data_IF_898030663752
#
_entry.id   IF_898030663752
#
_cell.length_a   1.000
_cell.length_b   1.000
_cell.length_c   1.000
_cell.angle_alpha   90.00
_cell.angle_beta   90.00
_cell.angle_gamma   90.00
#
_symmetry.space_group_name_H-M   'P 1'
#
loop_
_entity.id
_entity.type
_entity.pdbx_description
1 polymer ?
#
# COMPACT_ATOMS: atom_id res chain seq x y z
N UNK A 1 12.60 -22.66 8.68
CA UNK A 1 13.67 -21.35 8.55
C UNK A 1 14.90 -21.72 7.77
N UNK A 2 15.83 -22.99 8.12
CA UNK A 2 17.24 -22.16 7.58
C UNK A 2 17.23 -21.84 6.00
N UNK A 3 15.97 -22.23 4.87
CA UNK A 3 16.47 -22.43 3.36
C UNK A 3 16.28 -21.07 2.57
N UNK A 4 15.81 -20.05 2.86
CA UNK A 4 15.21 -18.69 3.01
C UNK A 4 16.73 -17.87 2.59
N UNK A 5 18.03 -18.33 3.22
CA UNK A 5 19.18 -17.38 3.82
C UNK A 5 19.91 -18.15 2.80
N UNK A 6 19.42 -19.27 1.73
CA UNK A 6 20.04 -19.68 0.28
C UNK A 6 19.49 -19.34 -0.47
N UNK A 7 18.68 -19.26 -0.63
CA UNK A 7 17.74 -18.64 -2.17
C UNK A 7 18.26 -17.51 -2.51
N UNK A 8 18.71 -17.47 -3.96
CA UNK A 8 19.61 -16.48 -4.39
C UNK A 8 18.12 -15.57 -4.45
N UNK A 9 18.55 -13.86 -4.36
CA UNK A 9 18.07 -12.75 -4.33
C UNK A 9 17.13 -12.52 -5.50
N UNK A 10 16.90 -13.24 -6.84
CA UNK A 10 16.54 -13.17 -7.75
C UNK A 10 15.50 -14.45 -7.96
N UNK A 11 15.56 -14.86 -7.54
CA UNK A 11 14.70 -16.28 -7.45
C UNK A 11 13.40 -15.54 -6.34
N UNK A 12 13.95 -14.94 -5.27
CA UNK A 12 12.88 -14.01 -4.24
C UNK A 12 12.31 -13.05 -5.12
N UNK A 13 13.03 -11.90 -5.87
CA UNK A 13 12.26 -11.35 -6.68
C UNK A 13 11.29 -11.46 -7.73
N UNK A 14 11.65 -12.63 -8.55
CA UNK A 14 11.21 -13.08 -10.03
C UNK A 14 9.95 -13.91 -8.91
N UNK A 15 9.49 -14.20 -7.96
CA UNK A 15 8.45 -14.48 -7.52
C UNK A 15 7.45 -13.65 -6.97
N UNK A 16 8.06 -12.57 -6.40
CA UNK A 16 7.45 -11.20 -6.24
C UNK A 16 6.94 -10.58 -7.01
N UNK A 17 8.05 -10.13 -8.09
CA UNK A 17 7.17 -9.94 -9.59
C UNK A 17 6.42 -11.26 -10.34
N UNK A 18 6.38 -12.24 -10.28
CA UNK A 18 4.88 -13.15 -10.75
C UNK A 18 3.84 -12.56 -9.45
N UNK A 19 3.86 -12.19 -8.54
CA UNK A 19 2.69 -12.38 -7.65
C UNK A 19 2.17 -11.27 -8.16
N UNK A 20 2.81 -10.29 -7.92
CA UNK A 20 2.90 -8.65 -8.93
C UNK A 20 2.15 -9.01 -9.99
N UNK A 21 2.06 -9.42 -10.61
CA UNK A 21 2.16 -9.38 -12.36
C UNK A 21 0.74 -10.32 -12.60
N UNK A 22 0.59 -11.47 -12.24
CA UNK A 22 0.24 -12.09 -12.54
C UNK A 22 -0.96 -12.79 -11.13
N UNK A 23 -1.20 -12.34 -10.34
CA UNK A 23 -2.15 -12.57 -9.49
C UNK A 23 -3.37 -12.08 -9.26
N UNK A 24 -4.68 -12.90 -9.46
CA UNK A 24 -5.83 -12.44 -9.53
C UNK A 24 -6.35 -12.23 -8.16
N UNK A 25 -6.06 -12.61 -7.18
CA UNK A 25 -6.17 -12.48 -6.00
C UNK A 25 -4.94 -12.31 -4.96
N UNK A 26 -3.86 -11.57 -4.95
CA UNK A 26 -2.46 -11.41 -4.39
C UNK A 26 -2.81 -11.48 -2.77
N UNK A 27 -3.57 -10.99 -2.04
CA UNK A 27 -3.95 -10.84 -0.79
C UNK A 27 -3.68 -12.72 -0.03
N UNK A 28 -4.34 -13.63 -0.73
CA UNK A 28 -3.69 -15.21 -0.45
C UNK A 28 -2.22 -15.56 -0.38
N UNK A 29 -1.02 -14.60 -0.99
CA UNK A 29 -0.29 -14.72 -0.52
C UNK A 29 0.53 -14.57 1.09
N UNK A 30 -0.06 -13.42 1.40
CA UNK A 30 -0.01 -12.90 2.90
C UNK A 30 -0.72 -13.80 3.71
N UNK A 31 -1.66 -14.75 3.46
CA UNK A 31 -2.60 -16.02 3.99
C UNK A 31 -0.95 -17.11 4.35
N UNK A 32 -0.71 -17.64 3.10
CA UNK A 32 0.45 -18.43 2.40
C UNK A 32 1.21 -18.46 3.41
N UNK A 33 2.28 -17.15 3.34
CA UNK A 33 3.44 -16.77 4.46
C UNK A 33 3.02 -17.28 5.55
N UNK A 34 1.95 -16.81 6.19
CA UNK A 34 1.49 -16.87 7.37
C UNK A 34 1.19 -18.08 7.84
N UNK A 35 0.70 -18.99 7.01
CA UNK A 35 0.27 -20.42 6.75
C UNK A 35 1.44 -21.32 7.29
N UNK A 36 2.38 -21.10 6.40
CA UNK A 36 3.71 -21.60 5.94
C UNK A 36 5.17 -21.30 6.93
N UNK A 37 4.41 -20.35 7.86
CA UNK A 37 6.31 -19.75 8.54
C UNK A 37 6.75 -18.66 7.62
N UNK A 38 6.81 -18.69 6.52
CA UNK A 38 7.31 -18.01 5.37
C UNK A 38 7.37 -16.52 6.08
N UNK A 39 6.59 -15.76 6.53
CA UNK A 39 6.20 -14.78 6.71
C UNK A 39 7.23 -13.99 7.69
N UNK A 40 7.95 -15.01 8.37
CA UNK A 40 9.03 -14.57 9.36
C UNK A 40 10.21 -14.06 8.40
N UNK A 41 10.35 -14.11 7.34
CA UNK A 41 11.46 -13.69 6.55
C UNK A 41 10.82 -12.06 5.81
N UNK A 42 9.81 -11.80 6.10
CA UNK A 42 9.51 -10.35 5.98
C UNK A 42 8.55 -9.91 6.82
N UNK A 43 9.65 -9.40 7.52
CA UNK A 43 9.04 -8.70 9.15
C UNK A 43 8.17 -7.34 8.61
N UNK A 44 8.06 -6.50 7.73
CA UNK A 44 7.81 -5.63 6.98
C UNK A 44 6.04 -5.85 7.00
N UNK A 45 6.16 -6.70 6.31
CA UNK A 45 4.54 -7.90 6.45
C UNK A 45 3.92 -8.62 7.71
N UNK A 46 4.89 -9.27 7.94
CA UNK A 46 4.66 -9.65 9.24
C UNK A 46 4.43 -8.64 10.65
N UNK A 47 4.78 -7.44 10.61
CA UNK A 47 4.58 -6.63 11.76
C UNK A 47 2.83 -5.68 11.71
N UNK A 48 2.11 -6.45 10.15
CA UNK A 48 0.91 -5.21 9.93
C UNK A 48 -0.05 -6.17 10.89
N UNK A 49 -0.11 -7.63 11.33
CA UNK A 49 -0.79 -8.37 11.59
C UNK A 49 -1.04 -7.96 13.06
N UNK A 50 -2.28 -7.36 13.37
CA UNK A 50 -2.55 -7.95 14.84
C UNK A 50 -2.81 -6.30 15.17
N UNK A 51 -1.93 -4.78 14.08
CA UNK A 51 -2.38 -3.68 14.13
C UNK A 51 -3.71 -2.97 14.30
N UNK A 52 -4.02 -2.61 15.30
CA UNK A 52 -5.60 -2.13 15.37
C UNK A 52 -5.80 -0.89 14.83
N UNK A 53 -6.85 -0.53 13.81
CA UNK A 53 -7.29 0.50 13.24
C UNK A 53 -8.49 1.38 14.22
N UNK A 54 -9.17 2.29 13.56
CA UNK A 54 -10.76 2.65 14.29
C UNK A 54 -11.49 1.55 13.17
N UNK A 55 -12.40 1.31 14.06
CA UNK A 55 -13.79 0.38 13.23
C UNK A 55 -14.43 1.44 12.40
N UNK A 56 -14.73 2.78 12.96
CA UNK A 56 -15.75 3.32 11.87
C UNK A 56 -15.20 3.50 10.96
N UNK A 57 -13.22 3.66 10.72
CA UNK A 57 -12.96 3.97 9.31
C UNK A 57 -12.55 2.25 8.51
N UNK A 58 -12.29 1.53 9.54
CA UNK A 58 -11.79 0.43 8.69
C UNK A 58 -12.33 -1.09 9.31
N UNK A 59 -13.90 -0.90 8.93
CA UNK A 59 -14.76 -2.04 9.58
C UNK A 59 -14.07 -3.79 9.22
N UNK A 60 -13.21 -4.07 8.38
CA UNK A 60 -12.61 -5.14 8.07
C UNK A 60 -11.77 -5.40 8.96
N UNK A 61 -11.26 -4.84 10.17
CA UNK A 61 -10.71 -5.44 10.99
C UNK A 61 -8.88 -4.56 11.07
N UNK A 62 -8.17 -5.43 11.31
CA UNK A 62 -6.58 -5.08 11.52
C UNK A 62 -6.21 -4.75 10.46
N UNK A 63 -4.43 -3.99 10.27
CA UNK A 63 -4.33 -3.24 8.90
C UNK A 63 -3.50 -4.24 8.32
N UNK A 64 -3.50 -6.00 8.65
CA UNK A 64 -2.66 -6.82 7.86
C UNK A 64 -4.25 -7.23 6.70
N UNK A 65 -5.11 -7.35 7.37
CA UNK A 65 -6.59 -7.98 7.24
C UNK A 65 -6.51 -6.90 5.65
N UNK A 66 -6.88 -5.40 6.03
CA UNK A 66 -7.25 -4.31 5.64
C UNK A 66 -5.72 -4.40 4.05
N UNK A 67 -4.86 -4.43 4.32
CA UNK A 67 -3.44 -4.82 3.43
C UNK A 67 -4.19 -5.99 2.20
N UNK A 68 -4.70 -7.02 2.83
CA UNK A 68 -4.86 -7.98 2.18
C UNK A 68 -5.99 -8.27 1.13
N UNK A 69 -6.87 -6.86 1.49
CA UNK A 69 -8.23 -6.38 0.39
C UNK A 69 -7.67 -5.54 -0.26
N UNK A 70 -7.09 -4.74 0.38
CA UNK A 70 -6.40 -3.57 -0.69
C UNK A 70 -5.35 -3.98 -1.94
N UNK A 71 -4.71 -4.69 -1.72
CA UNK A 71 -3.99 -5.36 -2.78
C UNK A 71 -4.67 -6.46 -3.99
N UNK A 72 -5.93 -7.39 -3.13
CA UNK A 72 -6.91 -7.85 -4.26
C UNK A 72 -7.43 -6.91 -5.02
N UNK A 73 -8.09 -5.63 -4.41
CA UNK A 73 -8.83 -4.41 -5.32
C UNK A 73 -7.28 -3.88 -6.38
N UNK A 74 -6.16 -3.82 -6.08
CA UNK A 74 -5.28 -3.20 -6.93
C UNK A 74 -5.01 -4.25 -8.02
N UNK A 75 -5.16 -5.44 -7.84
CA UNK A 75 -5.45 -6.08 -8.69
C UNK A 75 -6.59 -6.19 -9.94
N UNK A 76 -7.98 -6.01 -9.06
CA UNK A 76 -8.88 -5.76 -10.01
C UNK A 76 -8.68 -4.58 -10.75
N UNK A 77 -7.91 -3.28 -10.29
CA UNK A 77 -7.94 -2.17 -11.17
C UNK A 77 -7.29 -2.31 -11.81
N UNK A 78 -6.16 -2.56 -11.55
CA UNK A 78 -5.27 -3.05 -12.73
C UNK A 78 -5.72 -3.61 -13.83
N UNK A 79 -6.29 -4.77 -13.65
CA UNK A 79 -6.90 -5.36 -15.02
C UNK A 79 -8.24 -4.36 -15.82
N UNK A 80 -9.03 -3.76 -14.54
CA UNK A 80 -9.62 -2.55 -15.52
C UNK A 80 -9.23 -1.62 -16.16
N UNK A 81 -8.08 -1.51 -15.53
CA UNK A 81 -7.38 -0.55 -16.57
C UNK A 81 -6.22 -0.88 -17.29
N UNK A 82 -6.23 -2.32 -18.15
CA UNK A 82 -5.70 -2.74 -18.86
C UNK A 82 -4.06 -2.46 -18.48
N UNK A 83 -3.73 -2.35 -17.15
CA UNK A 83 -1.78 -2.01 -16.84
C UNK A 83 -0.98 -3.07 -17.67
N UNK A 84 -0.05 -2.31 -17.80
CA UNK A 84 1.06 -3.20 -18.73
C UNK A 84 1.76 -3.78 -16.92
N UNK A 85 2.58 -4.98 -17.43
CA UNK A 85 3.28 -5.33 -16.37
C UNK A 85 4.10 -4.46 -15.36
N UNK A 86 5.00 -3.58 -15.53
CA UNK A 86 5.51 -2.60 -15.09
C UNK A 86 4.60 -1.56 -14.09
N UNK A 87 3.88 -0.61 -14.81
CA UNK A 87 2.66 0.08 -14.34
C UNK A 87 1.65 -1.20 -12.56
N UNK A 88 1.38 -2.08 -13.06
CA UNK A 88 0.81 -3.22 -12.84
C UNK A 88 1.50 -3.59 -11.09
N UNK A 89 2.86 -3.53 -11.52
CA UNK A 89 3.92 -4.58 -10.33
C UNK A 89 4.09 -2.64 -9.47
N UNK A 90 3.71 -1.89 -9.71
CA UNK A 90 4.36 -0.36 -9.30
C UNK A 90 2.99 -0.02 -8.43
N UNK A 91 1.39 -0.57 -9.20
CA UNK A 91 0.19 -0.51 -8.22
C UNK A 91 0.46 -1.48 -6.96
N UNK A 92 0.19 -2.47 -7.34
CA UNK A 92 0.49 -4.01 -6.05
C UNK A 92 1.72 -3.43 -5.44
N UNK A 93 2.87 -2.72 -5.51
CA UNK A 93 3.89 -3.22 -4.51
C UNK A 93 3.51 -1.90 -3.80
N UNK A 94 2.94 -0.59 -4.30
CA UNK A 94 2.69 -0.03 -3.26
C UNK A 94 1.50 0.11 -2.03
N UNK A 95 0.72 -0.81 -3.01
CA UNK A 95 -0.76 -1.22 -2.13
C UNK A 95 -0.30 -2.42 -1.16
N UNK A 96 0.93 -2.87 -1.24
CA UNK A 96 1.77 -3.99 -0.37
C UNK A 96 2.04 -2.98 1.37
N UNK A 97 2.55 -2.37 0.63
CA UNK A 97 3.51 -0.89 1.37
C UNK A 97 2.76 0.23 1.83
N UNK A 98 1.64 0.36 1.21
CA UNK A 98 0.84 1.78 1.85
C UNK A 98 1.02 2.13 3.04
N UNK A 99 1.18 1.29 3.70
CA UNK A 99 0.67 1.01 5.68
C UNK A 99 2.10 0.79 6.47
N UNK A 100 3.26 0.13 5.69
CA UNK A 100 4.01 -0.08 6.88
C UNK A 100 4.35 0.72 7.78
N UNK A 101 4.19 1.75 7.36
CA UNK A 101 4.83 2.94 9.09
C UNK A 101 3.69 2.83 9.78
N UNK A 102 2.51 2.08 9.93
CA UNK A 102 1.09 1.55 11.19
C UNK A 102 2.18 1.30 11.91
N UNK A 103 3.04 0.33 12.11
CA UNK A 103 2.72 -0.68 12.96
C UNK A 103 3.68 0.24 14.40
N UNK A 104 4.53 1.21 13.59
CA UNK A 104 5.78 2.07 14.40
C UNK A 104 4.84 3.51 14.71
N UNK A 105 3.17 4.04 14.30
CA UNK A 105 2.97 5.20 14.73
C UNK A 105 1.58 4.98 15.60
N UNK A 106 0.74 3.63 14.82
CA UNK A 106 -0.29 3.50 15.64
C UNK A 106 -0.51 3.33 17.31
N UNK A 107 -1.33 4.39 17.54
CA UNK A 107 -1.83 4.79 19.00
C UNK A 107 -3.24 4.78 19.57
N UNK A 108 -3.68 4.75 20.65
CA UNK A 108 -4.91 5.03 21.18
C UNK A 108 -4.76 6.54 21.62
N UNK A 109 -5.39 7.30 20.80
CA UNK A 109 -5.69 8.56 21.28
C UNK A 109 -7.16 9.26 21.49
N UNK A 110 -7.21 10.16 22.27
CA UNK A 110 -8.43 11.01 22.73
C UNK A 110 -9.05 12.14 21.47
N UNK A 111 -9.54 11.24 20.73
CA UNK A 111 -10.08 12.57 19.69
C UNK A 111 -11.57 12.87 19.52
N UNK A 112 -12.08 14.27 20.00
CA UNK A 112 -13.77 14.92 20.01
C UNK A 112 -14.44 13.84 21.29
N UNK A 113 -13.74 13.89 22.49
CA UNK A 113 -14.11 12.97 23.73
C UNK A 113 -14.58 11.27 23.61
N UNK A 114 -13.95 11.12 22.90
CA UNK A 114 -13.53 9.43 22.32
C UNK A 114 -12.25 8.74 22.25
N UNK A 115 -11.65 7.25 22.52
CA UNK A 115 -10.54 7.02 22.31
C UNK A 115 -10.74 6.36 21.08
N UNK A 116 -9.87 6.58 19.83
CA UNK A 116 -9.71 5.88 18.88
C UNK A 116 -8.08 6.12 18.27
N UNK A 117 -7.99 4.95 17.84
CA UNK A 117 -6.91 4.17 16.98
C UNK A 117 -6.93 5.50 16.01
N UNK A 118 -5.06 5.82 15.89
CA UNK A 118 -4.33 7.00 15.41
C UNK A 118 -3.05 6.41 14.75
N UNK A 119 -2.98 6.28 13.36
CA UNK A 119 -1.12 6.11 12.63
C UNK A 119 -1.01 7.78 12.12
N UNK A 120 -1.10 8.71 12.98
CA UNK A 120 -0.35 9.82 12.26
C UNK A 120 1.13 9.57 12.29
N UNK A 121 1.48 9.69 11.03
CA UNK A 121 3.17 9.90 10.06
C UNK A 121 3.32 8.50 9.71
N UNK A 122 2.29 7.51 9.61
CA UNK A 122 2.65 7.06 9.09
C UNK A 122 3.17 6.72 7.48
N UNK A 123 2.71 7.29 6.63
CA UNK A 123 2.97 7.72 4.94
C UNK A 123 4.99 8.07 5.27
N UNK A 124 5.16 9.32 5.74
CA UNK A 124 6.82 9.80 5.47
C UNK A 124 7.04 8.62 6.05
N UNK A 125 7.22 7.60 7.22
CA UNK A 125 7.73 6.88 7.69
C UNK A 125 7.83 5.16 6.97
N UNK A 126 6.62 4.86 6.44
CA UNK A 126 5.76 3.86 5.34
C UNK A 126 7.11 3.85 4.20
N UNK A 127 8.00 5.19 3.50
CA UNK A 127 8.17 5.32 2.28
C UNK A 127 9.65 4.63 2.42
N UNK A 128 10.31 5.08 3.23
CA UNK A 128 11.92 4.46 3.75
C UNK A 128 11.93 2.97 4.23
N UNK A 129 10.65 2.79 4.69
CA UNK A 129 10.42 1.22 5.02
C UNK A 129 9.93 0.15 3.71
N UNK A 130 9.27 1.05 2.98
CA UNK A 130 9.19 0.20 1.48
C UNK A 130 10.24 -0.10 0.47
N UNK A 131 11.28 1.21 0.67
CA UNK A 131 12.51 1.21 -0.22
C UNK A 131 12.94 0.28 0.34
N UNK A 132 13.17 -0.20 1.62
CA UNK A 132 14.26 -0.85 2.00
C UNK A 132 14.11 -2.57 1.77
N UNK A 133 12.45 -2.75 2.30
CA UNK A 133 11.98 -3.79 1.94
C UNK A 133 12.10 -4.21 -0.05
N UNK A 134 11.91 -3.67 -0.99
CA UNK A 134 12.06 -3.77 -2.25
C UNK A 134 12.68 -3.90 -2.56
N UNK A 135 14.01 -3.26 -2.02
CA UNK A 135 15.75 -3.44 -2.29
C UNK A 135 15.98 -4.88 -2.16
N UNK A 136 15.81 -5.23 -0.91
CA UNK A 136 16.11 -6.77 -0.11
C UNK A 136 15.47 -7.89 -1.01
N UNK A 137 14.52 -7.67 -1.16
CA UNK A 137 14.06 -8.92 -1.96
C UNK A 137 14.22 -9.10 -3.68
N UNK A 138 15.30 -7.40 -4.15
CA UNK A 138 15.22 -7.21 -5.37
C UNK A 138 14.85 -6.62 -6.45
N UNK A 139 13.72 -6.27 -6.19
CA UNK A 139 12.94 -5.37 -6.96
C UNK A 139 13.74 -4.71 -8.04
N UNK A 140 13.34 -4.01 -9.52
CA UNK A 140 14.49 -3.14 -10.03
C UNK A 140 14.08 -1.50 -8.94
N UNK A 141 14.93 -0.47 -9.22
CA UNK A 141 15.25 0.61 -8.96
C UNK A 141 13.95 1.19 -9.71
N UNK A 142 13.47 1.09 -10.38
CA UNK A 142 12.60 2.35 -11.79
C UNK A 142 11.63 1.80 -11.06
N UNK A 143 10.74 0.67 -10.19
CA UNK A 143 9.64 1.01 -10.02
C UNK A 143 9.74 0.98 -8.32
N UNK A 144 10.82 0.37 -7.60
CA UNK A 144 10.87 1.46 -5.69
C UNK A 144 10.91 2.64 -6.09
N UNK A 145 11.49 3.45 -7.42
CA UNK A 145 11.51 4.58 -7.34
C UNK A 145 10.49 5.05 -7.26
N UNK A 146 9.09 4.55 -8.03
CA UNK A 146 8.17 5.54 -8.45
C UNK A 146 6.99 4.74 -6.73
N UNK A 147 6.91 3.44 -6.22
CA UNK A 147 6.37 3.03 -5.30
C UNK A 147 6.62 4.07 -4.09
N UNK A 148 7.74 4.44 -3.76
CA UNK A 148 8.47 4.86 -2.66
C UNK A 148 7.34 6.37 -2.54
N UNK A 149 7.45 7.30 -3.09
CA UNK A 149 6.38 8.18 -2.84
C UNK A 149 4.80 8.54 -3.35
N UNK A 150 4.55 7.22 -3.75
CA UNK A 150 3.21 6.67 -4.00
C UNK A 150 2.63 6.57 -2.12
N UNK A 151 3.88 5.65 -1.33
CA UNK A 151 3.39 5.47 -0.46
C UNK A 151 3.30 6.58 0.40
N UNK A 152 4.31 7.63 0.59
CA UNK A 152 4.39 9.00 0.89
C UNK A 152 3.56 10.09 0.80
N UNK A 153 2.66 9.81 -0.18
CA UNK A 153 1.73 10.51 -0.60
C UNK A 153 0.60 9.59 -0.85
N UNK A 154 -0.44 8.62 -0.04
CA UNK A 154 -1.50 8.02 -0.62
C UNK A 154 -2.69 8.88 0.10
N UNK A 155 -2.44 9.53 1.36
CA UNK A 155 -3.62 9.67 1.90
C UNK A 155 -3.56 12.07 1.68
N UNK A 156 -2.73 12.01 0.34
CA UNK A 156 -2.74 13.54 0.23
C UNK A 156 -4.13 13.70 -0.40
N UNK A 157 -5.04 13.08 -0.74
CA UNK A 157 -6.64 13.43 -0.64
C UNK A 157 -7.04 13.69 0.27
N UNK A 158 -6.89 13.49 1.89
CA UNK A 158 -7.40 14.06 2.91
C UNK A 158 -7.43 15.49 3.27
N UNK A 159 -6.78 15.90 2.53
CA UNK A 159 -5.86 17.48 2.66
C UNK A 159 -6.44 18.29 1.63
N UNK A 160 -7.34 17.29 0.80
CA UNK A 160 -7.80 18.28 -0.36
C UNK A 160 -9.28 19.00 0.44
N UNK A 161 -8.95 20.37 -0.11
CA UNK A 161 -10.45 21.57 0.48
C UNK A 161 -11.32 20.55 -0.74
N UNK A 162 -12.81 21.80 -0.90
CA UNK A 162 -13.45 21.56 -2.26
C UNK A 162 -12.97 21.95 -3.12
N UNK A 163 -11.80 23.20 -3.49
CA UNK A 163 -11.00 22.63 -4.85
C UNK A 163 -9.39 22.97 -4.64
N UNK A 164 -8.61 21.98 -5.57
CA UNK A 164 -7.44 22.37 -5.64
C UNK A 164 -6.80 23.03 -6.73
N UNK A 165 -6.18 23.73 -6.11
CA UNK A 165 -5.25 24.69 -7.03
C UNK A 165 -4.45 24.31 -8.17
N UNK A 166 -4.36 24.64 -9.12
CA UNK A 166 -3.61 24.11 -10.47
C UNK A 166 -1.78 24.27 -9.75
N UNK A 167 -1.20 25.27 -8.15
CA UNK A 167 -0.37 25.01 -7.71
C UNK A 167 0.11 23.61 -7.05
N UNK A 168 -1.34 23.43 -6.33
CA UNK A 168 -1.09 22.31 -5.02
C UNK A 168 -0.73 20.81 -6.13
N UNK A 169 -1.65 21.20 -7.40
CA UNK A 169 -1.64 19.53 -8.20
C UNK A 169 0.25 19.57 -8.35
N UNK A 170 0.69 20.71 -8.82
CA UNK A 170 2.11 20.44 -9.42
C UNK A 170 3.09 20.77 -8.40
N UNK A 171 2.86 20.97 -7.75
CA UNK A 171 3.79 19.96 -6.17
C UNK A 171 3.23 19.10 -5.88
N UNK A 172 2.29 18.54 -5.74
CA UNK A 172 2.16 17.16 -6.26
C UNK A 172 3.13 15.98 -6.63
N UNK A 173 2.20 16.48 -8.26
CA UNK A 173 3.29 15.94 -9.23
C UNK A 173 4.75 16.12 -9.61
N UNK A 174 5.63 17.04 -8.27
CA UNK A 174 7.09 17.09 -8.45
C UNK A 174 7.44 16.39 -6.87
N UNK A 175 6.69 15.95 -6.08
CA UNK A 175 6.77 15.00 -4.86
C UNK A 175 6.58 13.62 -5.57
N UNK A 176 6.24 13.37 -6.80
CA UNK A 176 5.33 11.74 -6.98
C UNK A 176 6.52 11.18 -7.61
N UNK A 177 7.56 12.10 -8.72
CA UNK A 177 8.09 12.05 -9.65
C UNK A 177 9.43 10.94 -9.25
N UNK A 178 9.27 9.62 -9.61
CA UNK A 178 8.87 9.53 -11.24
C UNK A 178 7.68 8.96 -11.20
N UNK A 179 6.83 8.61 -10.28
CA UNK A 179 5.30 8.07 -10.54
C UNK A 179 4.40 9.23 -11.02
N UNK A 180 2.79 9.30 -11.67
CA UNK A 180 2.66 9.88 -11.31
C UNK A 180 1.00 10.24 -11.01
N UNK A 181 -0.06 11.41 -11.04
CA UNK A 181 -0.83 11.69 -9.94
C UNK A 181 -2.03 10.40 -10.24
N UNK A 182 -1.86 9.74 -11.83
CA UNK A 182 -2.76 8.99 -11.83
C UNK A 182 -2.88 7.61 -11.34
N UNK A 183 -1.30 6.95 -10.90
CA UNK A 183 -0.73 6.34 -10.39
C UNK A 183 -1.47 5.91 -9.23
N UNK A 184 -1.08 7.44 -8.35
CA UNK A 184 -1.29 7.52 -7.36
C UNK A 184 -2.81 7.58 -6.62
N UNK A 185 -3.82 8.29 -7.85
CA UNK A 185 -4.98 7.71 -7.48
C UNK A 185 -5.64 6.52 -7.86
N UNK A 186 -5.13 5.62 -8.28
CA UNK A 186 -5.21 4.33 -8.63
C UNK A 186 -4.72 3.33 -6.90
N UNK A 187 -4.01 3.66 -6.60
CA UNK A 187 -3.43 3.42 -4.76
C UNK A 187 -4.30 4.01 -4.36
N UNK A 188 -4.87 5.40 -4.42
CA UNK A 188 -6.20 5.47 -2.97
C UNK A 188 -7.13 4.79 -3.52
N UNK A 189 -7.66 4.45 -4.43
CA UNK A 189 -9.51 3.65 -4.65
C UNK A 189 -8.36 2.60 -4.65
N UNK A 190 -7.52 2.10 -4.91
CA UNK A 190 -7.98 0.29 -4.31
C UNK A 190 -7.12 0.74 -2.65
N UNK A 191 -6.99 1.43 -1.87
CA UNK A 191 -7.16 1.56 -0.41
C UNK A 191 -8.73 2.08 0.12
N UNK A 192 -9.16 2.75 -0.78
CA UNK A 192 -11.04 2.77 -0.45
C UNK A 192 -11.45 1.58 -0.09
N UNK A 193 -11.01 0.68 -1.58
CA UNK A 193 -11.99 -0.29 -1.74
C UNK A 193 -11.44 -1.16 -1.14
N UNK A 194 -10.84 -1.35 0.32
CA UNK A 194 -10.08 -2.48 0.81
C UNK A 194 -10.50 -2.48 2.01
N UNK A 195 -11.65 -2.06 2.43
CA UNK A 195 -12.67 -1.28 3.09
C UNK A 195 -13.96 -2.25 3.30
N UNK A 196 -13.85 -3.92 3.17
CA UNK A 196 -15.38 -4.19 3.11
C UNK A 196 -16.12 -4.50 4.31
N UNK A 197 -17.23 -3.63 4.52
CA UNK A 197 -18.68 -3.62 3.56
C UNK A 197 -18.34 -2.44 3.06
N UNK A 198 -18.09 -1.76 3.39
CA UNK A 198 -17.67 -0.50 2.43
C UNK A 198 -18.43 -0.61 0.56
N UNK A 199 -18.73 0.42 0.18
CA UNK A 199 -18.30 0.63 -1.48
C UNK A 199 -16.58 0.37 -2.10
N UNK A 200 -16.73 -0.52 -2.92
CA UNK A 200 -15.42 -0.31 -3.44
C UNK A 200 -15.53 0.83 -4.70
N UNK A 201 -15.27 2.44 -4.28
CA UNK A 201 -15.32 3.08 -5.36
C UNK A 201 -14.32 4.45 -5.24
N UNK A 202 -13.83 5.02 -6.01
CA UNK A 202 -12.68 5.98 -5.93
C UNK A 202 -13.50 7.28 -4.93
N UNK A 203 -12.68 8.10 -3.86
CA UNK A 203 -13.27 9.23 -3.08
C UNK A 203 -13.30 9.66 -4.09
N UNK A 204 -14.32 11.14 -3.66
CA UNK A 204 -14.62 12.20 -4.63
C UNK A 204 -13.39 12.96 -4.36
N UNK A 205 -12.92 13.31 -3.34
CA UNK A 205 -11.92 13.65 -2.88
C UNK A 205 -10.52 13.65 -4.07
N UNK A 206 -10.07 12.50 -4.13
CA UNK A 206 -9.05 11.83 -4.53
C UNK A 206 -9.17 12.18 -5.92
N UNK A 207 -10.75 12.37 -7.04
CA UNK A 207 -10.88 12.57 -8.24
C UNK A 207 -10.58 14.22 -8.57
N UNK A 208 -10.84 14.91 -7.50
CA UNK A 208 -10.28 16.69 -7.27
C UNK A 208 -8.64 16.58 -7.72
N UNK A 209 -7.87 15.45 -7.43
CA UNK A 209 -6.41 15.85 -7.99
C UNK A 209 -6.18 15.68 -8.95
N UNK A 210 -7.09 14.97 -10.01
CA UNK A 210 -6.94 14.34 -11.47
C UNK A 210 -6.77 15.90 -12.17
#
# INVERSE_FOLDING_TARGET
AGEYGTLPKERVSEEFMKWAVKSIRPGRLLGYLTETSWIAHFPEIQKLAGVPQDPTWHPEGDVGTHTMHVVDAAAHIAIREQLGADARAVLLFASLAHDFGKPATTELREREGKMRWTSWGHEPLGGPIARQFLTRIGIKSSIVDQVVPMVENHLTHHNTGTEVSRRAVRRLAMRLAPASIEQLVLLIEADASGRPPRPSELPAEAGRIL
#
